data_IF_503324568978
#
_entry.id   IF_503324568978
#
_cell.length_a   1.000
_cell.length_b   1.000
_cell.length_c   1.000
_cell.angle_alpha   90.00
_cell.angle_beta   90.00
_cell.angle_gamma   90.00
#
_symmetry.space_group_name_H-M   'P 1'
#
loop_
_entity.id
_entity.type
_entity.pdbx_description
1 polymer ?
#
# COMPACT_ATOMS: atom_id res chain seq x y z
N UNK A 1 -7.91 3.83 2.43
CA UNK A 1 -9.04 4.21 2.96
C UNK A 1 -10.46 2.83 3.03
N UNK A 2 -10.92 2.00 3.43
CA UNK A 2 -12.13 1.22 3.01
C UNK A 2 -13.15 1.74 3.44
N UNK A 3 -14.41 1.66 2.93
CA UNK A 3 -15.78 2.03 3.28
C UNK A 3 -17.18 1.65 3.07
N UNK A 4 -17.50 1.58 3.42
CA UNK A 4 -19.31 0.58 2.75
C UNK A 4 -20.35 1.65 3.55
N UNK A 5 -21.44 1.80 2.35
CA UNK A 5 -22.52 2.77 2.36
C UNK A 5 -23.21 1.83 1.92
N UNK A 6 -24.08 2.35 3.15
CA UNK A 6 -25.41 1.25 3.58
C UNK A 6 -26.97 2.26 2.90
N UNK A 7 -27.50 1.20 2.30
CA UNK A 7 -29.20 1.66 2.58
C UNK A 7 -30.21 1.59 3.20
N UNK A 8 -30.86 2.39 4.46
CA UNK A 8 -31.31 1.41 5.68
C UNK A 8 -32.44 2.38 4.97
N UNK A 9 -33.79 1.80 5.04
CA UNK A 9 -35.70 1.81 4.46
C UNK A 9 -36.17 1.40 5.68
N UNK A 10 -36.72 2.02 6.97
CA UNK A 10 -37.80 1.90 7.48
C UNK A 10 -38.83 0.79 7.12
N UNK A 11 -38.80 -0.59 7.41
CA UNK A 11 -39.48 -1.30 7.00
C UNK A 11 -38.98 -2.34 5.83
N UNK A 12 -37.69 -2.34 4.82
CA UNK A 12 -37.11 -2.74 4.14
C UNK A 12 -36.08 -3.52 4.47
N UNK A 13 -35.22 -4.47 3.98
CA UNK A 13 -33.94 -5.12 4.03
C UNK A 13 -33.13 -4.11 3.29
N UNK A 14 -31.53 -3.72 4.61
CA UNK A 14 -30.48 -3.15 4.60
C UNK A 14 -29.83 -3.86 3.26
N UNK A 15 -29.50 -2.56 2.56
CA UNK A 15 -29.01 -2.91 1.27
C UNK A 15 -27.65 -2.13 1.53
N UNK A 16 -26.51 -2.53 0.49
CA UNK A 16 -25.12 -1.97 0.50
C UNK A 16 -25.53 -1.21 -1.03
N UNK A 17 -24.84 -0.11 -1.16
CA UNK A 17 -25.42 0.93 -2.33
C UNK A 17 -23.88 1.22 -2.97
N UNK A 18 -22.59 0.96 -1.83
CA UNK A 18 -21.55 1.13 -2.53
C UNK A 18 -20.27 0.19 -1.00
N UNK A 19 -19.16 -0.19 -1.85
CA UNK A 19 -18.45 -0.79 -1.50
C UNK A 19 -16.85 -0.91 -2.02
N UNK A 20 -16.26 0.10 -1.12
CA UNK A 20 -14.38 -0.12 -1.81
C UNK A 20 -13.34 0.75 -1.37
N UNK A 21 -12.66 0.64 -1.81
CA UNK A 21 -10.87 1.16 -1.44
C UNK A 21 -11.16 2.54 -2.04
N UNK A 22 -11.05 3.44 -1.44
CA UNK A 22 -10.13 4.63 -1.59
C UNK A 22 -8.66 4.61 -1.51
N UNK A 23 -7.84 5.05 -2.39
CA UNK A 23 -6.70 4.69 -2.59
C UNK A 23 -6.11 6.55 -2.42
N UNK A 24 -5.37 6.82 -1.31
CA UNK A 24 -5.42 8.42 -0.57
C UNK A 24 -3.38 8.44 -1.25
N UNK A 25 -2.85 7.35 -2.17
CA UNK A 25 -1.54 7.49 -2.22
C UNK A 25 -1.39 8.14 -3.69
N UNK A 26 -0.37 8.87 -4.24
CA UNK A 26 -0.15 9.30 -5.75
C UNK A 26 0.12 7.40 -6.38
N UNK A 27 -0.07 7.50 -7.65
CA UNK A 27 -0.02 6.67 -8.48
C UNK A 27 1.60 6.40 -8.26
N UNK A 28 1.73 5.24 -8.82
CA UNK A 28 3.33 5.41 -9.24
C UNK A 28 3.60 5.78 -10.46
N UNK A 29 4.83 6.48 -10.75
CA UNK A 29 5.05 7.03 -12.36
C UNK A 29 5.16 5.64 -12.93
N UNK A 30 4.95 5.68 -14.44
CA UNK A 30 5.18 4.13 -15.23
C UNK A 30 6.26 3.64 -14.94
N UNK A 31 6.82 2.45 -14.58
CA UNK A 31 7.97 2.12 -15.02
C UNK A 31 8.17 1.34 -16.34
N UNK A 32 9.64 1.89 -16.47
CA UNK A 32 9.92 0.97 -18.12
C UNK A 32 10.23 -0.29 -17.78
N UNK A 33 10.10 -1.43 -18.57
CA UNK A 33 10.28 -2.76 -18.61
C UNK A 33 11.64 -3.26 -19.63
N UNK A 34 12.08 -3.80 -19.45
CA UNK A 34 13.20 -4.91 -20.02
C UNK A 34 12.65 -5.07 -21.70
N UNK A 35 13.34 -4.42 -22.94
CA UNK A 35 12.66 -5.07 -24.27
C UNK A 35 13.41 -5.82 -24.68
N UNK A 36 14.95 -6.27 -23.80
CA UNK A 36 15.88 -7.09 -24.58
C UNK A 36 15.38 -8.73 -24.65
N UNK A 37 15.89 -9.59 -25.15
CA UNK A 37 15.68 -10.98 -25.67
C UNK A 37 16.44 -12.19 -24.82
N UNK A 38 15.95 -12.48 -24.05
CA UNK A 38 15.93 -13.13 -23.12
C UNK A 38 17.25 -14.57 -24.04
N UNK A 39 18.16 -15.01 -23.68
CA UNK A 39 18.62 -16.30 -24.35
C UNK A 39 18.24 -17.43 -24.63
N UNK A 40 17.97 -17.96 -25.54
CA UNK A 40 17.20 -19.07 -25.55
C UNK A 40 17.64 -20.20 -25.19
N UNK A 41 17.15 -20.86 -24.44
CA UNK A 41 17.15 -22.35 -23.52
C UNK A 41 17.99 -23.42 -25.34
N UNK A 42 17.25 -23.84 -25.97
CA UNK A 42 17.33 -24.47 -27.26
C UNK A 42 17.76 -23.49 -28.59
N UNK A 43 18.22 -24.36 -29.11
CA UNK A 43 18.37 -23.70 -30.87
C UNK A 43 16.69 -23.61 -31.79
N UNK A 44 15.74 -24.11 -30.94
CA UNK A 44 14.76 -24.35 -31.77
C UNK A 44 13.40 -23.40 -30.77
N UNK A 45 13.59 -23.07 -29.63
CA UNK A 45 12.97 -22.18 -28.90
C UNK A 45 12.72 -20.58 -29.73
N UNK A 46 11.76 -20.15 -29.83
CA UNK A 46 11.83 -18.33 -30.16
C UNK A 46 12.52 -17.88 -28.73
N UNK A 47 13.26 -16.60 -29.56
CA UNK A 47 13.60 -15.88 -28.25
C UNK A 47 12.42 -15.01 -27.88
N UNK A 48 11.94 -15.11 -26.20
CA UNK A 48 10.86 -14.84 -25.47
C UNK A 48 11.49 -13.15 -25.05
N UNK A 49 10.73 -11.59 -25.12
CA UNK A 49 11.25 -11.24 -24.54
C UNK A 49 11.34 -10.66 -22.89
N UNK A 50 12.38 -10.31 -22.43
CA UNK A 50 12.04 -10.74 -20.96
C UNK A 50 11.40 -9.68 -20.11
N UNK A 51 10.88 -8.45 -20.29
CA UNK A 51 9.79 -7.68 -19.10
C UNK A 51 9.82 -7.70 -17.89
N UNK A 52 11.01 -7.70 -17.80
CA UNK A 52 11.46 -7.32 -16.19
C UNK A 52 11.79 -5.86 -15.93
N UNK A 53 11.31 -5.88 -14.76
CA UNK A 53 11.99 -4.20 -14.42
C UNK A 53 13.17 -3.54 -15.09
N UNK A 54 13.22 -3.14 -15.74
CA UNK A 54 14.75 -1.95 -16.22
C UNK A 54 15.09 -0.71 -15.58
N UNK A 55 16.46 -1.59 -15.09
CA UNK A 55 17.02 0.01 -14.03
C UNK A 55 18.05 0.89 -15.06
N UNK A 56 18.31 0.61 -16.29
CA UNK A 56 19.47 1.07 -17.25
C UNK A 56 18.33 1.23 -18.56
N UNK A 57 18.87 2.04 -18.90
CA UNK A 57 18.43 2.83 -20.33
C UNK A 57 19.81 3.29 -21.26
N UNK A 58 19.43 3.02 -22.84
CA UNK A 58 20.72 3.50 -23.51
C UNK A 58 19.86 3.63 -25.01
N UNK A 59 19.85 5.19 -25.22
CA UNK A 59 19.28 5.33 -26.48
C UNK A 59 17.61 5.38 -26.55
N UNK A 60 16.98 4.08 -26.66
CA UNK A 60 15.49 4.06 -27.18
C UNK A 60 15.63 2.13 -26.52
N UNK A 61 16.44 1.64 -25.86
CA UNK A 61 16.27 0.33 -25.45
C UNK A 61 16.80 0.63 -23.71
N UNK A 62 15.92 -0.46 -22.64
CA UNK A 62 16.21 -0.34 -21.89
C UNK A 62 16.37 -1.87 -21.37
N UNK A 63 17.09 -1.80 -20.71
CA UNK A 63 18.06 -3.29 -19.68
C UNK A 63 17.65 -3.20 -18.24
N UNK A 64 17.18 -4.65 -17.86
CA UNK A 64 17.01 -5.00 -16.35
C UNK A 64 18.90 -5.50 -15.78
N UNK A 65 18.77 -5.35 -14.63
CA UNK A 65 19.81 -5.44 -13.78
C UNK A 65 20.51 -6.83 -14.77
N UNK A 66 20.02 -7.83 -14.95
CA UNK A 66 21.02 -8.95 -15.52
C UNK A 66 21.76 -8.83 -16.80
N UNK A 67 20.51 -8.31 -17.95
CA UNK A 67 20.70 -7.89 -19.20
C UNK A 67 22.24 -6.55 -19.12
N UNK A 68 21.93 -5.59 -18.37
CA UNK A 68 23.40 -4.70 -18.08
C UNK A 68 24.01 -5.41 -17.52
N UNK A 69 24.58 -6.39 -16.89
CA UNK A 69 26.10 -6.71 -16.36
C UNK A 69 26.31 -7.94 -17.49
N UNK A 70 25.12 -8.70 -18.57
CA UNK A 70 25.67 -9.38 -19.10
C UNK A 70 26.05 -8.92 -20.99
N UNK A 71 25.69 -7.20 -20.66
CA UNK A 71 26.29 -6.23 -22.07
C UNK A 71 27.76 -6.67 -22.24
N UNK A 72 28.03 -6.64 -23.58
CA UNK A 72 29.34 -7.08 -23.95
C UNK A 72 29.62 -5.38 -24.56
N UNK A 73 28.40 -4.57 -24.57
CA UNK A 73 28.32 -3.36 -25.74
C UNK A 73 28.71 -2.36 -25.11
N UNK A 74 27.82 -2.32 -23.47
CA UNK A 74 28.07 -1.13 -22.45
C UNK A 74 28.20 -1.63 -21.00
N UNK A 75 28.61 -0.19 -20.62
CA UNK A 75 29.77 -0.71 -19.31
C UNK A 75 28.53 0.07 -18.14
N UNK A 76 28.14 -0.83 -16.84
CA UNK A 76 27.47 0.00 -15.97
C UNK A 76 28.23 1.14 -15.07
N UNK A 77 27.66 2.34 -14.89
CA UNK A 77 28.71 3.77 -14.91
C UNK A 77 29.07 3.22 -13.11
N UNK A 78 30.19 3.88 -12.69
CA UNK A 78 30.25 3.68 -11.39
C UNK A 78 30.97 5.24 -11.04
N UNK A 79 31.16 5.46 -9.94
CA UNK A 79 31.78 6.58 -8.76
C UNK A 79 33.18 6.88 -9.94
N UNK A 80 33.84 5.94 -10.23
CA UNK A 80 35.38 6.38 -10.80
C UNK A 80 34.78 6.55 -12.75
N UNK A 81 33.74 6.64 -13.11
CA UNK A 81 33.73 6.62 -14.65
C UNK A 81 32.77 7.92 -14.67
N UNK A 82 32.29 8.59 -13.53
CA UNK A 82 31.81 9.44 -13.24
C UNK A 82 32.23 11.38 -13.74
N UNK A 83 31.53 12.46 -14.20
CA UNK A 83 32.24 13.69 -14.25
C UNK A 83 32.64 14.43 -13.03
N UNK A 84 31.76 13.87 -12.06
CA UNK A 84 32.14 14.66 -10.94
C UNK A 84 33.88 13.77 -10.51
N UNK A 85 34.16 12.69 -10.39
CA UNK A 85 35.20 12.52 -10.76
C UNK A 85 36.73 12.83 -10.99
N UNK A 86 36.16 12.95 -12.56
CA UNK A 86 36.90 13.38 -13.58
C UNK A 86 37.20 15.04 -13.35
N UNK A 87 36.21 15.55 -12.99
CA UNK A 87 36.39 17.02 -12.66
C UNK A 87 37.40 17.41 -11.67
N UNK A 88 37.84 16.31 -11.16
CA UNK A 88 39.08 16.42 -9.44
C UNK A 88 39.99 16.14 -9.75
N UNK A 89 40.26 15.29 -10.79
CA UNK A 89 41.79 14.47 -11.15
C UNK A 89 42.73 15.94 -11.93
N UNK A 90 43.46 15.59 -11.45
CA UNK A 90 45.34 16.48 -12.34
C UNK A 90 45.31 15.77 -13.73
N UNK A 91 45.90 17.36 -14.07
CA UNK A 91 46.25 16.81 -16.12
C UNK A 91 47.24 15.92 -16.37
N UNK A 92 48.35 15.60 -15.76
CA UNK A 92 48.28 13.96 -15.91
C UNK A 92 47.36 12.84 -15.71
N UNK A 93 46.95 12.51 -14.80
CA UNK A 93 45.96 11.81 -14.35
C UNK A 93 44.89 11.01 -15.96
N UNK A 94 44.40 12.73 -16.44
CA UNK A 94 43.30 12.71 -17.63
C UNK A 94 44.32 12.10 -18.47
N UNK A 95 45.48 12.40 -18.97
CA UNK A 95 45.98 12.28 -20.26
C UNK A 95 46.99 10.34 -20.25
N UNK A 96 46.62 10.19 -18.77
CA UNK A 96 46.81 8.55 -18.29
C UNK A 96 45.46 7.87 -18.97
N UNK A 97 44.45 8.28 -18.22
CA UNK A 97 43.02 7.96 -19.03
C UNK A 97 43.21 7.67 -20.13
N UNK A 98 43.17 8.94 -20.90
CA UNK A 98 42.45 8.87 -22.23
C UNK A 98 43.55 8.35 -22.80
N UNK A 99 45.12 7.71 -22.91
CA UNK A 99 46.01 6.70 -23.07
C UNK A 99 45.24 5.49 -23.25
N UNK A 100 45.31 5.02 -21.74
CA UNK A 100 44.21 3.58 -21.24
C UNK A 100 43.25 3.49 -22.25
N UNK A 101 42.14 4.50 -22.47
CA UNK A 101 41.12 4.33 -23.08
C UNK A 101 41.34 4.58 -24.93
N UNK A 102 42.57 4.59 -25.53
CA UNK A 102 43.01 4.53 -26.76
C UNK A 102 41.98 5.73 -27.31
N UNK A 103 41.76 6.75 -26.84
CA UNK A 103 41.60 8.20 -27.01
C UNK A 103 41.81 9.36 -27.82
N UNK A 104 43.49 9.51 -27.64
CA UNK A 104 44.10 10.11 -28.21
C UNK A 104 45.36 9.44 -28.64
N UNK A 105 45.91 9.89 -29.61
CA UNK A 105 47.30 9.52 -30.24
C UNK A 105 48.66 9.81 -29.20
N UNK A 106 49.97 9.56 -29.84
CA UNK A 106 51.32 9.18 -28.98
C UNK A 106 51.76 10.87 -28.98
N UNK A 107 51.46 11.25 -29.75
CA UNK A 107 51.74 12.75 -29.51
C UNK A 107 50.86 14.07 -29.51
N UNK A 108 49.55 13.45 -28.88
CA UNK A 108 48.47 14.38 -29.05
C UNK A 108 49.25 15.28 -27.60
N UNK A 109 48.50 16.52 -27.37
CA UNK A 109 48.41 17.35 -26.68
C UNK A 109 47.28 18.29 -26.07
N UNK A 110 46.21 17.96 -25.07
CA UNK A 110 45.06 18.66 -25.10
C UNK A 110 45.04 19.58 -24.00
N UNK A 111 44.37 20.33 -23.80
CA UNK A 111 44.35 21.57 -22.85
C UNK A 111 43.10 20.78 -22.04
N UNK A 112 42.79 20.83 -20.64
CA UNK A 112 42.21 20.03 -19.52
C UNK A 112 40.80 20.25 -20.01
N UNK A 113 39.70 21.19 -20.35
CA UNK A 113 38.59 21.24 -20.85
C UNK A 113 38.63 20.01 -22.18
N UNK A 114 39.50 19.93 -23.28
CA UNK A 114 39.20 19.10 -24.07
C UNK A 114 39.57 17.53 -23.66
N UNK A 115 40.12 17.65 -22.66
CA UNK A 115 40.44 16.47 -22.18
C UNK A 115 38.92 15.50 -21.09
N UNK A 116 38.68 16.39 -20.46
CA UNK A 116 37.56 16.25 -19.64
C UNK A 116 36.40 15.99 -20.72
N UNK A 117 36.46 17.20 -22.45
CA UNK A 117 35.32 16.63 -22.98
C UNK A 117 35.30 15.15 -23.85
N UNK A 118 36.71 14.43 -24.21
CA UNK A 118 36.82 13.43 -24.87
C UNK A 118 36.13 12.08 -23.88
N UNK A 119 36.61 12.54 -22.37
CA UNK A 119 36.63 11.60 -21.55
C UNK A 119 35.15 11.09 -21.06
N UNK A 120 34.17 12.56 -21.05
CA UNK A 120 32.87 12.60 -20.98
C UNK A 120 32.41 11.65 -21.97
N UNK A 121 32.40 11.85 -23.30
CA UNK A 121 31.88 11.56 -24.82
C UNK A 121 32.19 9.79 -25.34
N UNK A 122 33.31 9.68 -24.09
CA UNK A 122 33.57 8.25 -24.36
C UNK A 122 32.85 7.66 -23.23
N UNK A 123 32.63 8.39 -21.99
CA UNK A 123 31.49 7.50 -21.05
C UNK A 123 30.53 7.31 -21.26
N UNK A 124 29.84 8.37 -22.35
CA UNK A 124 28.46 9.35 -22.77
C UNK A 124 28.48 7.48 -23.14
N UNK A 125 28.93 7.34 -24.37
CA UNK A 125 28.96 6.50 -25.34
C UNK A 125 28.90 4.67 -24.83
N UNK A 126 29.74 4.71 -24.23
CA UNK A 126 29.89 3.53 -23.60
C UNK A 126 29.36 3.29 -22.63
N UNK A 127 28.99 3.83 -21.38
CA UNK A 127 27.64 3.49 -19.94
C UNK A 127 26.41 3.60 -20.60
N UNK A 128 25.34 3.02 -19.79
CA UNK A 128 23.99 2.57 -19.20
C UNK A 128 23.83 4.23 -18.36
N UNK A 129 22.66 4.88 -19.06
CA UNK A 129 22.16 5.65 -18.23
C UNK A 129 21.09 4.87 -17.16
N UNK A 130 21.36 5.36 -15.63
CA UNK A 130 20.48 4.57 -14.49
C UNK A 130 19.14 5.58 -14.28
N UNK A 131 18.28 4.38 -14.68
CA UNK A 131 16.95 4.65 -14.57
C UNK A 131 16.55 5.27 -13.39
N UNK A 132 16.16 6.45 -12.68
CA UNK A 132 16.16 6.70 -11.15
C UNK A 132 14.50 6.64 -11.10
N UNK A 133 14.27 5.66 -10.79
CA UNK A 133 13.12 4.54 -9.79
C UNK A 133 12.60 5.99 -8.90
N UNK A 134 11.66 6.81 -8.80
CA UNK A 134 11.21 7.33 -7.47
C UNK A 134 10.49 6.08 -6.82
N UNK A 135 11.22 6.35 -5.88
CA UNK A 135 10.97 5.70 -4.76
C UNK A 135 9.61 5.23 -4.55
N UNK A 136 8.66 4.36 -4.38
CA UNK A 136 7.46 4.42 -3.90
C UNK A 136 7.42 4.98 -2.75
N UNK A 137 6.64 6.00 -2.78
CA UNK A 137 6.10 6.48 -1.22
C UNK A 137 5.53 5.83 -0.58
N UNK A 138 5.79 5.25 0.61
CA UNK A 138 4.83 4.51 1.63
C UNK A 138 3.71 5.58 1.88
N UNK A 139 2.61 5.12 2.61
CA UNK A 139 1.57 5.65 3.55
C UNK A 139 2.59 6.48 4.49
N UNK A 140 3.74 6.10 5.19
CA UNK A 140 4.29 7.13 5.96
C UNK A 140 5.12 8.56 5.41
N UNK A 141 5.40 7.82 4.29
CA UNK A 141 6.18 8.98 3.60
C UNK A 141 5.57 10.10 3.03
N UNK A 142 4.33 10.06 2.54
CA UNK A 142 2.88 10.70 2.15
C UNK A 142 2.97 12.07 3.63
N UNK A 143 2.24 12.86 3.12
CA UNK A 143 2.29 14.15 4.06
C UNK A 143 0.74 14.22 4.66
N UNK A 144 0.28 14.52 5.80
CA UNK A 144 -0.98 14.84 6.47
C UNK A 144 -1.88 15.76 5.33
N UNK A 145 -1.30 16.55 4.51
CA UNK A 145 -2.16 17.81 3.59
C UNK A 145 -2.21 17.27 2.36
N UNK A 146 -1.14 16.48 1.92
CA UNK A 146 -1.69 15.39 0.52
C UNK A 146 -2.72 14.36 0.49
N UNK A 147 -3.02 13.28 2.00
CA UNK A 147 -3.55 12.82 1.76
C UNK A 147 -5.12 13.47 2.41
N UNK A 148 -5.18 14.64 3.08
CA UNK A 148 -6.27 15.22 2.85
C UNK A 148 -7.37 15.92 2.13
N UNK A 149 -6.36 16.14 0.88
CA UNK A 149 -6.53 16.78 0.09
C UNK A 149 -7.37 15.51 -0.77
N UNK A 150 -6.53 14.60 -1.11
CA UNK A 150 -6.78 13.43 -1.49
C UNK A 150 -8.08 12.56 -1.30
N UNK A 151 -8.33 12.53 0.22
CA UNK A 151 -9.30 12.08 0.67
C UNK A 151 -10.29 13.23 0.67
N UNK A 152 -10.55 14.42 0.72
CA UNK A 152 -11.78 15.17 -0.25
C UNK A 152 -11.72 15.43 -1.59
N UNK A 153 -11.05 14.87 -2.59
CA UNK A 153 -11.05 15.05 -3.77
C UNK A 153 -11.64 13.29 -3.87
N UNK A 154 -11.34 12.39 -3.82
CA UNK A 154 -11.92 10.76 -4.01
C UNK A 154 -13.56 10.96 -3.46
N UNK A 155 -13.37 11.46 -1.89
CA UNK A 155 -14.50 11.58 -1.35
C UNK A 155 -15.74 11.76 -2.27
N UNK A 156 -15.72 13.01 -2.96
CA UNK A 156 -16.40 14.04 -3.87
C UNK A 156 -17.01 13.26 -5.07
N UNK A 157 -16.41 12.21 -5.28
CA UNK A 157 -16.71 11.17 -6.50
C UNK A 157 -17.10 9.96 -6.19
N UNK A 158 -17.93 9.98 -4.47
CA UNK A 158 -18.36 9.15 -4.48
C UNK A 158 -20.01 9.30 -4.84
N UNK A 159 -20.68 8.50 -5.90
CA UNK A 159 -22.34 8.69 -6.10
C UNK A 159 -23.27 8.85 -4.57
N UNK A 160 -23.84 9.75 -4.29
CA UNK A 160 -24.73 10.34 -2.98
C UNK A 160 -23.73 10.52 -1.55
N UNK A 161 -22.67 10.77 -1.72
CA UNK A 161 -21.57 11.33 -0.71
C UNK A 161 -22.10 12.06 0.04
N UNK A 162 -23.28 13.24 -0.59
CA UNK A 162 -23.64 14.06 -0.11
C UNK A 162 -24.81 14.00 0.62
N UNK A 163 -25.76 12.63 0.67
CA UNK A 163 -26.84 12.27 1.38
C UNK A 163 -26.63 11.45 2.27
N UNK A 164 -25.77 11.28 2.31
CA UNK A 164 -24.66 10.42 3.41
C UNK A 164 -25.53 10.97 5.30
N UNK A 165 -27.00 10.58 5.90
CA UNK A 165 -26.81 10.93 6.94
C UNK A 165 -26.10 10.55 8.06
N UNK A 166 -25.29 9.10 8.39
CA UNK A 166 -25.33 8.74 9.36
C UNK A 166 -23.42 8.26 8.83
N UNK A 167 -22.74 8.71 10.00
CA UNK A 167 -21.35 8.20 9.80
C UNK A 167 -20.88 7.97 10.73
N UNK A 168 -20.08 6.11 10.59
CA UNK A 168 -19.76 5.46 11.53
C UNK A 168 -18.33 5.01 11.32
N UNK A 169 -17.21 5.36 12.53
CA UNK A 169 -15.89 5.76 12.25
C UNK A 169 -15.08 4.51 13.09
N UNK A 170 -14.05 3.53 13.32
CA UNK A 170 -13.73 2.86 13.92
C UNK A 170 -12.97 3.40 14.78
N UNK A 171 -12.66 4.06 15.66
CA UNK A 171 -11.89 4.05 16.91
C UNK A 171 -10.54 3.64 16.94
N UNK A 172 -9.60 4.57 16.74
CA UNK A 172 -8.16 4.32 17.03
C UNK A 172 -7.68 4.14 18.16
N UNK A 173 -6.51 3.29 18.52
CA UNK A 173 -5.75 2.97 19.65
C UNK A 173 -4.80 4.22 20.08
N UNK A 174 -4.97 5.27 20.78
CA UNK A 174 -4.18 6.70 21.12
C UNK A 174 -2.72 6.52 20.63
N UNK A 175 -1.81 5.58 21.53
CA UNK A 175 -0.64 5.66 21.89
C UNK A 175 0.17 5.31 20.87
N UNK A 176 -0.61 4.02 19.85
CA UNK A 176 0.39 3.39 18.61
C UNK A 176 -0.40 3.85 17.03
N UNK A 177 -1.33 4.59 17.35
CA UNK A 177 -1.54 5.40 15.69
C UNK A 177 -2.26 6.63 15.92
N UNK A 178 -1.51 7.63 16.43
CA UNK A 178 -1.72 8.62 16.12
C UNK A 178 -1.92 9.65 14.75
N UNK A 179 -1.28 9.33 13.57
CA UNK A 179 -1.22 9.46 11.99
C UNK A 179 -2.81 9.06 11.85
N UNK A 180 -3.10 7.73 12.16
CA UNK A 180 -4.70 7.38 12.29
C UNK A 180 -5.96 7.98 12.36
N UNK A 181 -5.62 7.91 14.13
CA UNK A 181 -6.67 9.65 14.67
C UNK A 181 -6.22 10.60 14.11
N UNK A 182 -5.67 11.03 13.24
CA UNK A 182 -5.22 12.39 12.53
C UNK A 182 -5.94 12.42 11.34
N UNK A 183 -5.98 11.18 10.96
CA UNK A 183 -7.09 10.89 8.95
C UNK A 183 -8.56 10.78 9.34
N UNK A 184 -8.56 9.93 11.07
CA UNK A 184 -10.32 9.85 11.74
C UNK A 184 -10.61 11.46 11.62
N UNK A 185 -10.18 12.27 12.63
CA UNK A 185 -10.42 13.49 12.66
C UNK A 185 -10.54 14.37 11.33
N UNK A 186 -9.55 14.05 9.91
CA UNK A 186 -9.66 14.63 8.62
C UNK A 186 -11.05 14.62 8.02
N UNK A 187 -11.29 12.83 8.73
CA UNK A 187 -12.76 12.03 7.89
C UNK A 187 -13.42 12.75 8.01
N UNK A 188 -14.04 12.99 9.70
CA UNK A 188 -14.83 13.62 10.60
C UNK A 188 -15.48 15.29 10.13
N UNK A 189 -14.13 15.68 9.97
CA UNK A 189 -14.40 17.18 9.41
C UNK A 189 -14.76 17.04 8.24
N UNK A 190 -14.59 16.08 7.31
CA UNK A 190 -15.05 16.18 5.82
C UNK A 190 -16.18 16.65 5.67
N UNK A 191 -17.52 15.42 6.85
CA UNK A 191 -18.49 15.29 6.80
C UNK A 191 -18.97 16.38 7.52
N UNK A 192 -19.02 17.05 8.49
CA UNK A 192 -18.99 18.07 9.15
C UNK A 192 -19.04 19.33 8.32
N UNK A 193 -18.12 19.92 7.65
CA UNK A 193 -18.28 20.71 6.69
C UNK A 193 -19.17 20.59 5.62
N UNK A 194 -19.27 19.50 5.00
CA UNK A 194 -20.42 19.28 3.95
C UNK A 194 -22.02 19.11 4.45
N UNK A 195 -22.50 18.87 5.75
CA UNK A 195 -23.51 18.84 6.31
C UNK A 195 -23.31 19.09 7.57
N UNK A 196 -23.83 20.17 8.47
CA UNK A 196 -23.96 20.12 9.60
C UNK A 196 -24.95 19.60 10.79
N UNK A 197 -25.92 18.95 10.19
CA UNK A 197 -26.65 18.14 11.18
C UNK A 197 -25.94 16.43 10.94
N UNK A 198 -24.94 16.08 10.21
CA UNK A 198 -24.51 14.90 9.97
C UNK A 198 -24.41 13.87 11.39
N UNK A 199 -24.85 13.09 11.50
CA UNK A 199 -24.65 12.27 12.65
C UNK A 199 -23.32 11.32 12.39
N UNK A 200 -22.24 11.25 13.85
CA UNK A 200 -21.22 10.84 13.54
C UNK A 200 -20.84 10.25 14.73
N UNK A 201 -20.44 8.87 14.98
CA UNK A 201 -20.31 7.93 16.01
C UNK A 201 -19.07 7.34 15.65
N UNK A 202 -18.13 7.53 16.40
CA UNK A 202 -16.36 6.80 16.89
C UNK A 202 -17.09 5.31 17.63
N UNK A 203 -17.07 4.35 17.12
CA UNK A 203 -17.47 2.63 17.56
C UNK A 203 -16.07 2.45 17.86
N UNK A 204 -16.00 1.33 18.84
CA UNK A 204 -14.82 0.12 19.13
C UNK A 204 -14.68 -0.53 18.23
N UNK A 205 -13.25 -1.05 18.32
CA UNK A 205 -12.97 -1.82 17.36
C UNK A 205 -13.00 -3.50 17.64
N UNK A 206 -13.96 -3.80 18.61
CA UNK A 206 -14.51 -4.92 19.26
C UNK A 206 -15.67 -5.46 18.70
N UNK A 207 -16.25 -4.68 18.16
CA UNK A 207 -17.80 -4.86 18.07
C UNK A 207 -17.85 -5.61 16.50
N UNK A 208 -16.98 -5.58 15.16
CA UNK A 208 -17.10 -6.35 14.60
C UNK A 208 -17.35 -7.74 14.66
N UNK A 209 -16.53 -8.30 15.79
CA UNK A 209 -16.38 -10.03 16.06
C UNK A 209 -17.61 -9.86 17.19
N UNK A 210 -17.92 -8.84 17.97
CA UNK A 210 -19.39 -9.24 19.09
C UNK A 210 -20.64 -9.84 18.56
N UNK A 211 -20.94 -9.76 17.11
CA UNK A 211 -22.16 -10.24 16.61
C UNK A 211 -22.16 -11.75 16.89
N UNK A 212 -23.14 -12.22 18.00
CA UNK A 212 -22.96 -13.57 18.00
C UNK A 212 -24.23 -13.97 16.66
N UNK A 213 -23.94 -15.49 16.10
CA UNK A 213 -24.45 -15.66 14.58
C UNK A 213 -26.09 -15.14 14.33
N UNK A 214 -26.16 -14.19 13.72
CA UNK A 214 -27.68 -13.63 13.28
C UNK A 214 -28.40 -14.97 12.83
N UNK A 215 -29.09 -15.82 13.70
CA UNK A 215 -30.30 -16.49 13.15
C UNK A 215 -31.50 -15.58 12.68
N UNK A 216 -31.58 -15.14 11.59
CA UNK A 216 -32.40 -14.11 11.04
C UNK A 216 -33.74 -15.25 11.15
N UNK A 217 -33.94 -16.11 12.76
CA UNK A 217 -35.47 -16.52 13.05
C UNK A 217 -35.27 -17.33 14.30
N UNK A 218 -36.29 -16.68 14.62
CA UNK A 218 -36.76 -17.42 16.04
C UNK A 218 -36.35 -17.69 17.77
N UNK A 219 -36.35 -16.81 17.98
CA UNK A 219 -36.70 -16.78 19.61
C UNK A 219 -35.61 -17.64 20.53
N UNK A 220 -35.53 -17.07 21.75
CA UNK A 220 -35.44 -17.24 22.55
C UNK A 220 -33.90 -17.95 23.17
N UNK A 221 -33.03 -17.43 23.68
CA UNK A 221 -31.84 -17.72 24.97
C UNK A 221 -31.27 -16.53 25.71
N UNK A 222 -31.12 -16.63 26.45
CA UNK A 222 -31.15 -15.51 27.49
C UNK A 222 -29.51 -15.07 27.91
N UNK A 223 -29.66 -13.89 28.39
CA UNK A 223 -27.90 -13.47 28.94
C UNK A 223 -26.83 -14.20 29.60
N UNK A 224 -25.88 -13.96 28.55
CA UNK A 224 -24.49 -13.95 29.76
C UNK A 224 -23.51 -12.32 29.35
N UNK A 225 -23.66 -11.64 30.22
CA UNK A 225 -22.72 -10.47 30.06
C UNK A 225 -21.17 -11.02 30.67
N UNK A 226 -19.73 -10.81 30.03
CA UNK A 226 -18.72 -10.78 30.00
C UNK A 226 -18.36 -8.73 30.32
N UNK A 227 -18.95 -8.85 31.87
CA UNK A 227 -18.42 -7.03 32.10
C UNK A 227 -16.65 -7.52 32.37
N UNK A 228 -15.89 -6.97 31.55
CA UNK A 228 -14.80 -6.51 32.23
C UNK A 228 -14.71 -5.27 33.00
N UNK A 229 -14.69 -5.48 34.15
CA UNK A 229 -14.46 -4.87 35.15
C UNK A 229 -12.75 -5.01 35.38
N UNK A 230 -12.03 -3.55 35.04
CA UNK A 230 -10.62 -3.33 35.99
C UNK A 230 -10.55 -2.91 37.45
N UNK A 231 -10.04 -3.42 38.07
CA UNK A 231 -9.21 -3.16 39.41
C UNK A 231 -9.00 -5.00 40.07
N UNK A 232 -7.48 -4.43 40.23
CA UNK A 232 -6.55 -3.66 41.60
C UNK A 232 -6.46 -3.93 42.75
N UNK A 233 -5.84 -5.39 42.97
CA UNK A 233 -5.22 -5.69 44.40
C UNK A 233 -4.33 -6.55 43.95
N UNK A 234 -3.69 -6.62 45.21
CA UNK A 234 -2.51 -7.79 45.49
C UNK A 234 -3.12 -8.67 46.14
N UNK A 235 -1.68 -9.77 46.15
CA UNK A 235 -1.93 -10.82 47.10
C UNK A 235 -2.95 -12.17 46.84
N UNK A 236 -2.03 -13.12 46.05
CA UNK A 236 -2.17 -14.55 46.20
C UNK A 236 -1.59 -15.73 45.73
N UNK A 237 -0.57 -16.51 46.79
CA UNK A 237 -0.01 -17.32 46.13
C UNK A 237 -0.44 -18.19 45.24
N UNK A 238 0.48 -19.27 44.54
CA UNK A 238 0.18 -19.51 43.21
C UNK A 238 -0.10 -21.12 43.08
N UNK A 239 -1.01 -21.55 42.85
CA UNK A 239 -1.25 -22.90 42.09
C UNK A 239 -0.81 -23.20 40.82
N UNK A 240 -0.33 -24.45 41.03
CA UNK A 240 0.68 -25.05 39.64
C UNK A 240 -0.36 -25.77 38.38
N UNK A 241 0.66 -25.20 37.52
CA UNK A 241 0.64 -25.97 35.98
C UNK A 241 -0.62 -26.85 35.48
N UNK A 242 -1.23 -25.65 34.17
CA UNK A 242 -1.85 -26.64 33.46
C UNK A 242 -1.21 -25.45 32.27
N UNK A 243 -0.19 -26.15 31.21
CA UNK A 243 0.42 -26.35 30.35
C UNK A 243 -0.48 -25.56 29.00
N UNK A 244 -0.56 -23.96 29.08
CA UNK A 244 -1.70 -23.70 27.99
C UNK A 244 -0.10 -22.65 27.30
N UNK A 245 -0.28 -23.40 26.20
CA UNK A 245 0.26 -22.74 24.97
C UNK A 245 1.07 -20.85 24.62
N UNK A 246 2.04 -20.95 24.86
CA UNK A 246 2.29 -19.49 24.39
C UNK A 246 1.83 -18.26 23.39
N UNK A 247 0.81 -18.68 23.42
CA UNK A 247 -0.10 -17.96 22.16
C UNK A 247 0.30 -16.22 22.03
N UNK A 248 1.49 -16.14 21.35
CA UNK A 248 1.95 -14.61 20.84
C UNK A 248 1.04 -13.93 20.37
N UNK A 249 0.55 -12.40 21.75
CA UNK A 249 -0.39 -11.53 20.86
C UNK A 249 -0.32 -11.43 19.03
N UNK A 250 0.93 -11.64 18.34
CA UNK A 250 0.87 -11.47 16.90
C UNK A 250 0.07 -12.76 16.06
N UNK A 251 -0.21 -13.89 17.28
CA UNK A 251 -0.95 -15.06 16.12
C UNK A 251 -2.78 -14.67 16.45
N UNK A 252 -3.07 -13.90 17.73
CA UNK A 252 -4.16 -13.80 18.12
C UNK A 252 -4.62 -12.35 17.14
N UNK A 253 -3.83 -11.81 16.79
CA UNK A 253 -4.15 -10.48 16.01
C UNK A 253 -4.47 -11.08 14.63
N UNK A 254 -3.57 -12.47 13.79
CA UNK A 254 -3.14 -12.48 12.46
C UNK A 254 -5.13 -13.66 12.72
N UNK A 255 -5.06 -14.46 13.81
CA UNK A 255 -6.25 -15.05 13.60
C UNK A 255 -7.52 -13.90 13.86
N UNK A 256 -7.85 -12.63 14.34
CA UNK A 256 -9.06 -11.83 14.55
C UNK A 256 -9.32 -11.22 12.92
N UNK A 257 -8.24 -11.31 12.03
CA UNK A 257 -8.27 -10.88 10.80
C UNK A 257 -8.73 -11.44 9.65
N UNK A 258 -8.17 -13.04 10.17
CA UNK A 258 -8.80 -14.21 9.07
C UNK A 258 -10.93 -14.59 9.70
N UNK A 259 -10.74 -14.39 11.29
CA UNK A 259 -12.32 -14.33 11.56
C UNK A 259 -12.87 -13.72 10.90
N UNK A 260 -12.93 -12.67 10.67
CA UNK A 260 -13.32 -11.21 10.23
C UNK A 260 -13.83 -11.39 9.19
N UNK A 261 -12.89 -11.49 8.54
CA UNK A 261 -12.90 -11.56 6.57
C UNK A 261 -14.28 -13.09 6.70
N UNK A 262 -13.56 -14.08 7.32
CA UNK A 262 -14.60 -15.60 7.46
C UNK A 262 -16.06 -14.69 7.67
N UNK A 263 -16.36 -14.32 8.89
CA UNK A 263 -17.52 -13.59 9.51
C UNK A 263 -18.01 -13.14 8.36
N UNK A 264 -17.57 -11.89 7.67
CA UNK A 264 -18.08 -11.11 6.90
C UNK A 264 -18.42 -12.33 5.54
N UNK A 265 -17.69 -12.91 4.57
CA UNK A 265 -17.91 -13.63 3.71
C UNK A 265 -19.02 -14.50 4.21
N UNK A 266 -19.41 -15.22 5.77
CA UNK A 266 -20.53 -15.83 6.27
C UNK A 266 -22.06 -14.99 5.50
N UNK A 267 -21.83 -14.41 5.90
CA UNK A 267 -22.92 -13.11 6.06
C UNK A 267 -23.23 -12.77 4.80
N UNK A 268 -22.31 -12.21 3.61
CA UNK A 268 -22.26 -12.41 2.57
C UNK A 268 -23.14 -13.79 1.57
N UNK A 269 -22.90 -14.53 2.13
CA UNK A 269 -23.30 -15.93 1.63
C UNK A 269 -24.51 -16.02 1.75
N UNK A 270 -25.35 -16.34 3.17
CA UNK A 270 -26.47 -16.15 4.00
C UNK A 270 -27.82 -15.31 3.47
N UNK A 271 -27.16 -13.75 2.60
CA UNK A 271 -27.73 -12.75 2.74
C UNK A 271 -27.75 -12.48 0.96
N UNK A 272 -28.82 -12.65 0.47
CA UNK A 272 -28.87 -12.97 -1.14
C UNK A 272 -28.50 -11.23 -1.96
N UNK A 273 -29.26 -10.22 -1.33
CA UNK A 273 -28.93 -9.54 -1.23
C UNK A 273 -27.46 -8.65 -1.22
N UNK A 274 -26.91 -9.03 -0.45
CA UNK A 274 -25.58 -8.92 -0.22
C UNK A 274 -24.53 -9.83 -0.54
N UNK A 275 -24.94 -10.75 -1.57
CA UNK A 275 -24.22 -12.12 -2.21
C UNK A 275 -23.58 -11.44 -3.44
N UNK A 276 -23.97 -10.68 -4.25
CA UNK A 276 -24.18 -9.49 -5.29
C UNK A 276 -22.71 -8.77 -5.02
N UNK A 277 -21.98 -8.71 -3.45
CA UNK A 277 -21.15 -7.50 -3.02
C UNK A 277 -19.43 -8.48 -2.64
N UNK A 278 -19.51 -9.90 -2.72
CA UNK A 278 -18.54 -11.09 -3.05
C UNK A 278 -17.49 -11.10 -3.24
N UNK A 279 -17.96 -10.30 -4.67
CA UNK A 279 -16.39 -10.01 -5.60
C UNK A 279 -15.22 -8.80 -4.84
N UNK A 280 -15.90 -8.16 -3.94
CA UNK A 280 -15.09 -7.13 -3.23
C UNK A 280 -14.13 -7.73 -2.38
N UNK A 281 -14.25 -8.92 -2.04
CA UNK A 281 -13.42 -9.14 -0.82
C UNK A 281 -12.00 -9.95 -1.58
N UNK A 282 -11.89 -10.10 -3.02
CA UNK A 282 -11.06 -10.53 -3.86
C UNK A 282 -10.17 -9.64 -4.40
N UNK A 283 -9.77 -9.49 -3.18
CA UNK A 283 -8.41 -8.31 -3.18
C UNK A 283 -7.44 -8.23 -2.38
N UNK A 284 -6.25 -7.60 -2.36
CA UNK A 284 -5.53 -7.82 -1.12
C UNK A 284 -5.80 -6.87 0.27
N UNK A 285 -7.21 -6.34 0.08
CA UNK A 285 -7.30 -5.48 1.27
C UNK A 285 -8.70 -5.49 1.59
N UNK A 286 -9.20 -7.37 1.60
CA UNK A 286 -10.35 -7.96 1.94
C UNK A 286 -10.51 -7.56 3.19
N UNK A 287 -9.34 -7.45 4.36
CA UNK A 287 -9.44 -7.55 5.89
C UNK A 287 -10.04 -6.12 6.04
N UNK A 288 -9.58 -5.08 5.54
CA UNK A 288 -10.34 -3.73 5.79
C UNK A 288 -11.38 -3.49 5.30
N UNK A 289 -11.92 -4.29 4.13
CA UNK A 289 -13.43 -4.23 3.65
C UNK A 289 -14.20 -4.74 4.76
N UNK A 290 -13.97 -6.09 4.77
CA UNK A 290 -14.78 -6.73 6.18
C UNK A 290 -14.98 -5.95 7.34
N UNK A 291 -13.55 -5.46 7.76
CA UNK A 291 -14.22 -4.94 8.92
C UNK A 291 -15.32 -3.33 8.79
N UNK A 292 -14.86 -2.97 8.02
CA UNK A 292 -15.58 -1.64 8.11
C UNK A 292 -17.44 -2.39 7.39
N UNK A 293 -17.19 -3.39 6.49
CA UNK A 293 -18.99 -3.80 6.61
C UNK A 293 -19.24 -4.20 8.10
N UNK A 294 -18.59 -5.06 8.78
CA UNK A 294 -19.03 -5.88 10.02
C UNK A 294 -19.36 -4.47 10.99
N UNK A 295 -18.74 -3.57 10.94
CA UNK A 295 -18.68 -2.59 11.99
C UNK A 295 -20.12 -1.66 11.36
N UNK A 296 -20.32 -1.79 10.18
CA UNK A 296 -21.74 -1.50 9.67
C UNK A 296 -23.14 -1.99 10.30
N UNK A 297 -22.99 -3.33 10.18
CA UNK A 297 -23.78 -4.25 10.24
C UNK A 297 -24.18 -4.55 11.83
N UNK A 298 -23.11 -4.39 12.66
CA UNK A 298 -23.21 -4.28 14.07
C UNK A 298 -23.81 -2.78 14.45
N UNK A 299 -23.77 -1.78 13.76
CA UNK A 299 -24.68 -0.64 14.27
C UNK A 299 -25.89 -0.65 13.66
N UNK A 300 -26.06 -1.43 12.58
CA UNK A 300 -27.30 -1.13 12.51
C UNK A 300 -28.06 -1.85 13.18
N UNK A 301 -27.43 -3.33 13.34
CA UNK A 301 -28.44 -4.49 14.47
C UNK A 301 -28.66 -3.55 15.45
N UNK A 302 -28.04 -2.68 16.03
CA UNK A 302 -28.14 -2.18 17.21
C UNK A 302 -28.86 -0.93 17.41
N UNK A 303 -29.11 -0.07 16.65
CA UNK A 303 -29.85 0.99 16.58
C UNK A 303 -31.36 0.96 15.86
N UNK A 304 -30.88 0.22 14.63
CA UNK A 304 -32.62 0.34 13.53
C UNK A 304 -32.89 -0.69 13.63
N UNK A 305 -32.51 -1.89 14.40
CA UNK A 305 -33.44 -3.02 14.56
C UNK A 305 -33.37 -3.85 16.13
#
# INVERSE_FOLDING_TARGET
>A
MAYCIFQITPGSPTSILDWNVLNLLEKDAPQHSCNCYLKPKNKKTPAKLCGKVAKFSKGSTYFCDKHAKTSTEYCIPTKQTSPSHFNKMKVPELNAICKDLQIMGEHDHFTRPILLGKIHEYYENKCFVPIVHKKKKSANDTDLITIGKKMKLLLNEIPGIHEITHVIIENQISPIANRMKTIQGMLAQYFIMNNSDIHIEFISSANKLSMKNVDVKNENTMNSENTFRENGDENREPLENINSEFVTQNSVYKKHKIDGVTKCSQILDTNDDFKKWKYVLETKKKDDLADCFLQGIWYINKKFI
#
